data_IF_737117079365
#
_entry.id   IF_737117079365
#
_cell.length_a   1.000
_cell.length_b   1.000
_cell.length_c   1.000
_cell.angle_alpha   90.00
_cell.angle_beta   90.00
_cell.angle_gamma   90.00
#
_symmetry.space_group_name_H-M   'P 1'
#
loop_
_entity.id
_entity.type
_entity.pdbx_description
1 polymer ?
#
# COMPACT_ATOMS: atom_id res chain seq x y z
N UNK A 1 -12.45 -4.86 -10.79
CA UNK A 1 -11.68 -3.46 -11.35
C UNK A 1 -13.15 -2.60 -11.52
N UNK A 2 -13.18 -1.65 -11.85
CA UNK A 2 -14.46 -0.49 -12.47
C UNK A 2 -13.05 0.14 -13.71
N UNK A 3 -14.19 0.74 -14.85
CA UNK A 3 -13.78 1.66 -15.20
C UNK A 3 -14.71 2.71 -15.70
N UNK A 4 -15.01 3.77 -15.92
CA UNK A 4 -15.58 4.58 -16.31
C UNK A 4 -15.84 5.27 -18.07
N UNK A 5 -17.02 4.87 -18.23
CA UNK A 5 -17.66 5.07 -20.42
C UNK A 5 -18.17 5.59 -20.12
N UNK A 6 -18.68 6.46 -20.86
CA UNK A 6 -19.80 7.57 -21.02
C UNK A 6 -20.79 7.57 -20.04
N UNK A 7 -20.21 8.40 -19.05
CA UNK A 7 -20.23 8.64 -17.71
C UNK A 7 -21.11 7.51 -16.78
N UNK A 8 -20.73 6.54 -16.80
CA UNK A 8 -21.18 4.80 -16.35
C UNK A 8 -19.74 4.35 -15.89
N UNK A 9 -20.36 3.46 -14.41
CA UNK A 9 -19.59 2.37 -13.82
C UNK A 9 -19.25 1.18 -14.50
N UNK A 10 -18.42 0.96 -15.52
CA UNK A 10 -18.01 -0.76 -15.55
C UNK A 10 -18.01 -1.32 -14.78
N UNK A 11 -18.65 -2.45 -14.26
CA UNK A 11 -17.45 -3.34 -12.94
C UNK A 11 -17.74 -4.57 -12.91
N UNK A 12 -16.45 -5.25 -12.90
CA UNK A 12 -16.47 -6.79 -12.91
C UNK A 12 -15.50 -7.24 -11.63
N UNK A 13 -16.24 -8.29 -10.73
CA UNK A 13 -15.98 -8.97 -9.78
C UNK A 13 -15.95 -10.13 -9.84
N UNK A 14 -14.90 -10.64 -9.26
CA UNK A 14 -15.07 -12.43 -9.32
C UNK A 14 -13.90 -12.38 -8.26
N UNK A 15 -14.75 -13.81 -7.26
CA UNK A 15 -13.29 -14.66 -6.54
C UNK A 15 -13.09 -15.61 -6.87
N UNK A 16 -11.54 -15.49 -7.02
CA UNK A 16 -10.69 -16.50 -7.28
C UNK A 16 -9.57 -15.87 -7.35
N UNK A 17 -8.40 -16.17 -8.14
CA UNK A 17 -7.30 -15.84 -8.91
C UNK A 17 -7.50 -14.54 -9.63
N UNK A 18 -6.76 -13.94 -9.95
CA UNK A 18 -6.80 -12.73 -10.87
C UNK A 18 -7.07 -13.02 -12.74
N UNK A 19 -6.49 -14.93 -13.21
CA UNK A 19 -6.87 -15.36 -14.10
C UNK A 19 -8.36 -15.40 -14.50
N UNK A 20 -8.91 -15.42 -13.33
CA UNK A 20 -10.88 -15.78 -13.51
C UNK A 20 -11.64 -14.38 -13.90
N UNK A 21 -11.09 -13.45 -13.77
CA UNK A 21 -11.49 -11.91 -14.56
C UNK A 21 -10.90 -11.86 -15.41
N UNK A 22 -9.91 -12.16 -16.34
CA UNK A 22 -9.72 -11.56 -17.84
C UNK A 22 -10.52 -11.74 -19.12
N UNK A 23 -11.55 -12.54 -18.86
CA UNK A 23 -12.30 -13.13 -20.34
C UNK A 23 -13.59 -11.88 -19.70
N UNK A 24 -14.03 -11.99 -19.03
CA UNK A 24 -15.11 -10.65 -17.88
C UNK A 24 -14.16 -9.42 -18.20
N UNK A 25 -13.02 -9.05 -18.40
CA UNK A 25 -12.47 -8.04 -18.50
C UNK A 25 -12.15 -6.87 -20.00
N UNK A 26 -12.30 -8.20 -20.72
CA UNK A 26 -11.71 -7.82 -22.51
C UNK A 26 -12.77 -6.85 -22.79
N UNK A 27 -13.92 -6.77 -22.80
CA UNK A 27 -14.81 -5.80 -23.23
C UNK A 27 -15.18 -4.54 -22.23
N UNK A 28 -14.18 -4.26 -21.21
CA UNK A 28 -14.49 -2.96 -20.71
C UNK A 28 -13.74 -1.73 -20.96
N UNK A 29 -14.00 -0.83 -21.28
CA UNK A 29 -13.60 0.32 -21.96
C UNK A 29 -13.86 1.47 -21.06
N UNK A 30 -12.78 2.53 -21.43
CA UNK A 30 -12.33 3.21 -20.28
C UNK A 30 -11.24 3.86 -20.60
N UNK A 31 -11.18 5.32 -19.92
CA UNK A 31 -10.04 6.04 -20.03
C UNK A 31 -9.53 6.43 -18.42
N UNK A 32 -9.92 5.80 -17.74
CA UNK A 32 -10.05 5.81 -16.54
C UNK A 32 -10.67 4.55 -15.61
N UNK A 33 -9.27 3.68 -14.49
CA UNK A 33 -9.74 2.60 -14.09
C UNK A 33 -9.35 2.38 -12.39
N UNK A 34 -10.20 1.28 -11.97
CA UNK A 34 -9.24 0.74 -10.90
C UNK A 34 -9.16 -0.82 -10.39
N UNK A 35 -8.29 -1.57 -10.34
CA UNK A 35 -8.33 -2.78 -10.04
C UNK A 35 -7.74 -2.84 -8.30
N UNK A 36 -7.77 -3.75 -8.22
CA UNK A 36 -7.62 -4.62 -7.07
C UNK A 36 -7.59 -6.33 -6.23
N UNK A 37 -6.36 -6.79 -6.02
CA UNK A 37 -6.77 -8.32 -5.75
C UNK A 37 -7.03 -8.03 -3.91
N UNK A 38 -8.29 -8.96 -3.16
CA UNK A 38 -8.41 -8.58 -2.16
C UNK A 38 -8.04 -10.08 -1.25
N UNK A 39 -7.48 -9.55 -0.17
CA UNK A 39 -6.88 -10.62 0.75
C UNK A 39 -7.72 -10.13 2.33
N UNK A 40 -9.37 -10.96 2.15
CA UNK A 40 -10.11 -10.98 2.93
C UNK A 40 -9.87 -10.87 4.68
N UNK A 41 -10.33 -9.95 5.32
CA UNK A 41 -9.99 -9.15 6.42
C UNK A 41 -10.97 -9.57 7.13
N UNK A 42 -12.57 -8.39 6.35
CA UNK A 42 -13.55 -8.59 6.86
C UNK A 42 -14.70 -9.02 5.81
N UNK A 43 -15.29 -10.41 6.06
CA UNK A 43 -16.72 -10.39 5.51
C UNK A 43 -15.78 -11.55 4.80
N UNK A 44 -16.70 -12.63 4.47
CA UNK A 44 -16.41 -13.65 3.47
C UNK A 44 -15.79 -13.73 2.23
N UNK A 45 -14.68 -14.34 1.67
CA UNK A 45 -14.50 -13.87 -0.03
C UNK A 45 -15.46 -14.25 -1.13
N UNK A 46 -16.16 -13.29 -1.69
CA UNK A 46 -17.37 -13.43 -2.65
C UNK A 46 -16.84 -12.17 -3.59
N UNK A 47 -18.07 -12.64 -4.56
CA UNK A 47 -18.21 -11.04 -5.39
C UNK A 47 -18.51 -10.03 -4.81
N UNK A 48 -19.53 -10.49 -4.08
CA UNK A 48 -20.28 -8.97 -3.79
C UNK A 48 -19.24 -7.96 -2.70
N UNK A 49 -18.16 -8.80 -1.87
CA UNK A 49 -16.76 -8.36 -0.69
C UNK A 49 -16.21 -7.97 -1.98
N UNK A 50 -15.86 -8.44 -3.02
CA UNK A 50 -14.58 -8.21 -3.39
C UNK A 50 -14.76 -6.92 -4.03
N UNK A 51 -13.64 -5.81 -4.35
CA UNK A 51 -13.35 -4.72 -4.82
C UNK A 51 -13.45 -4.45 -6.46
N UNK A 52 -13.68 -3.36 -6.63
CA UNK A 52 -14.21 -2.06 -6.34
C UNK A 52 -15.47 -1.88 -5.26
N UNK A 53 -15.96 -0.97 -4.57
CA UNK A 53 -17.15 -0.90 -4.36
C UNK A 53 -17.32 0.64 -4.54
N UNK A 54 -18.90 0.55 -5.35
CA UNK A 54 -19.11 1.66 -5.80
C UNK A 54 -20.23 2.23 -5.39
N UNK A 55 -20.91 3.23 -6.24
CA UNK A 55 -22.03 4.16 -5.62
C UNK A 55 -23.07 4.56 -6.78
N UNK A 56 -23.95 5.48 -7.29
CA UNK A 56 -24.05 6.32 -8.37
C UNK A 56 -22.89 6.94 -8.67
N UNK A 57 -21.94 8.07 -7.78
CA UNK A 57 -20.90 8.69 -8.34
C UNK A 57 -19.39 8.32 -8.04
N UNK A 58 -19.47 7.21 -6.91
CA UNK A 58 -18.18 6.82 -6.49
C UNK A 58 -17.84 5.47 -7.20
N UNK A 59 -16.09 4.79 -7.36
CA UNK A 59 -16.12 3.59 -6.98
C UNK A 59 -14.92 3.96 -6.33
N UNK A 60 -14.44 2.68 -5.80
CA UNK A 60 -12.90 3.20 -4.73
C UNK A 60 -12.59 1.55 -4.33
N UNK A 61 -11.40 1.47 -4.35
CA UNK A 61 -10.70 0.43 -3.91
C UNK A 61 -9.92 1.11 -2.81
N UNK A 62 -9.26 -0.41 -2.32
CA UNK A 62 -8.88 -0.07 -0.68
C UNK A 62 -8.17 -1.06 -0.09
N UNK A 63 -6.63 -0.86 0.26
CA UNK A 63 -6.21 -2.14 1.22
C UNK A 63 -5.89 -1.23 2.21
N UNK A 64 -6.22 -2.00 3.31
CA UNK A 64 -6.00 -1.40 5.14
C UNK A 64 -7.27 -1.83 5.42
N UNK A 65 -7.51 -1.46 6.91
CA UNK A 65 -8.66 -1.28 7.53
C UNK A 65 -9.00 -0.39 8.21
N UNK A 66 -10.17 0.09 7.81
CA UNK A 66 -10.96 0.92 8.41
C UNK A 66 -11.62 0.31 9.56
N UNK A 67 -11.18 0.80 10.71
CA UNK A 67 -11.17 0.84 12.16
C UNK A 67 -12.50 1.11 12.82
N UNK A 68 -13.39 2.25 12.35
CA UNK A 68 -14.43 2.69 12.64
C UNK A 68 -15.60 2.60 11.72
N UNK A 69 -16.04 1.64 11.50
CA UNK A 69 -16.67 1.47 10.22
C UNK A 69 -17.90 1.13 10.56
N UNK A 70 -17.98 0.09 11.80
CA UNK A 70 -19.30 -0.18 12.43
C UNK A 70 -20.23 1.33 12.59
N UNK A 71 -19.35 1.95 13.46
CA UNK A 71 -20.33 3.38 13.61
C UNK A 71 -20.74 4.19 12.78
N UNK A 72 -19.96 4.17 11.49
CA UNK A 72 -20.13 4.90 10.30
C UNK A 72 -21.48 4.08 9.35
N UNK A 73 -21.22 2.59 9.82
CA UNK A 73 -22.37 2.14 9.19
C UNK A 73 -23.51 2.07 9.77
N UNK A 74 -23.55 2.18 10.78
CA UNK A 74 -25.02 2.87 11.75
C UNK A 74 -25.28 4.02 11.36
N UNK A 75 -24.52 5.04 11.59
CA UNK A 75 -25.00 6.54 11.15
C UNK A 75 -25.39 6.17 9.56
N UNK A 76 -24.47 5.91 8.78
CA UNK A 76 -25.34 5.42 7.25
C UNK A 76 -26.47 5.28 7.06
N UNK A 77 -26.69 3.76 7.79
CA UNK A 77 -28.35 3.08 7.88
C UNK A 77 -28.97 3.96 8.53
N UNK A 78 -28.78 4.83 9.55
CA UNK A 78 -29.74 5.67 10.00
C UNK A 78 -30.45 6.96 9.09
N UNK A 79 -29.41 7.21 8.65
CA UNK A 79 -29.53 7.94 6.92
C UNK A 79 -30.46 6.81 5.96
N UNK A 80 -30.68 6.59 6.01
CA UNK A 80 -31.71 5.44 5.25
C UNK A 80 -30.51 4.55 3.92
N UNK A 81 -29.50 4.68 4.10
CA UNK A 81 -28.02 3.87 3.00
C UNK A 81 -28.46 2.53 3.12
N UNK A 82 -28.39 2.01 2.48
CA UNK A 82 -28.49 0.26 2.10
C UNK A 82 -27.28 0.02 1.71
N UNK A 83 -26.34 -1.30 2.37
CA UNK A 83 -25.38 -1.73 2.44
C UNK A 83 -25.47 -3.25 1.67
N UNK A 84 -24.55 -3.47 0.80
CA UNK A 84 -24.73 -4.90 -0.03
C UNK A 84 -23.33 -5.63 0.21
N UNK A 85 -22.52 -5.30 1.37
CA UNK A 85 -21.47 -6.23 1.68
C UNK A 85 -21.07 -5.82 3.01
N UNK A 86 -20.49 -7.01 3.92
CA UNK A 86 -20.05 -7.42 4.78
C UNK A 86 -18.43 -6.40 5.49
N UNK A 87 -18.24 -5.32 4.51
CA UNK A 87 -16.83 -4.98 4.45
C UNK A 87 -16.76 -3.69 5.40
N UNK A 88 -15.52 -3.53 5.86
CA UNK A 88 -15.37 -1.89 6.29
C UNK A 88 -14.99 -1.20 4.69
N UNK A 89 -14.56 -1.40 3.70
CA UNK A 89 -14.29 -0.08 2.79
C UNK A 89 -15.43 0.48 1.91
N UNK A 90 -17.00 -0.61 2.43
CA UNK A 90 -18.25 -0.07 1.51
C UNK A 90 -18.80 1.46 2.45
N UNK A 91 -18.22 1.44 3.84
CA UNK A 91 -18.44 3.11 4.76
C UNK A 91 -17.71 3.75 3.73
N UNK A 92 -16.64 3.64 2.94
CA UNK A 92 -15.98 4.92 2.29
C UNK A 92 -16.71 5.46 1.08
N UNK A 93 -17.29 4.64 0.34
CA UNK A 93 -17.93 4.87 -0.86
C UNK A 93 -19.57 5.52 -0.58
N UNK A 94 -19.92 5.11 0.14
CA UNK A 94 -21.26 6.09 0.98
C UNK A 94 -20.75 6.95 1.55
N UNK A 95 -19.81 7.26 2.26
CA UNK A 95 -19.30 8.91 2.72
C UNK A 95 -18.91 9.39 1.90
N UNK A 96 -18.26 9.21 0.61
CA UNK A 96 -18.30 10.03 -0.28
C UNK A 96 -19.73 10.37 -0.71
N UNK A 97 -20.36 9.29 -1.20
CA UNK A 97 -21.66 9.73 -2.03
C UNK A 97 -22.57 11.06 -0.71
N UNK A 98 -22.24 10.71 0.31
CA UNK A 98 -23.24 11.66 1.73
C UNK A 98 -22.85 13.07 1.53
N UNK A 99 -21.11 13.29 0.93
CA UNK A 99 -19.98 14.26 1.21
C UNK A 99 -20.19 15.30 -0.09
N UNK A 100 -20.94 14.34 -1.35
CA UNK A 100 -20.67 14.86 -2.47
C UNK A 100 -22.05 16.09 -2.99
N UNK A 101 -21.02 17.52 -3.18
CA UNK A 101 -21.63 18.21 -3.73
C UNK A 101 -20.97 18.94 -4.97
N UNK A 102 -20.94 17.72 -5.68
CA UNK A 102 -20.28 18.36 -7.15
C UNK A 102 -19.04 18.40 -7.00
N UNK A 103 -18.27 18.60 -6.15
CA UNK A 103 -16.93 18.91 -5.53
C UNK A 103 -16.02 17.88 -5.04
N UNK A 104 -15.23 16.97 -5.89
CA UNK A 104 -14.93 15.82 -5.75
C UNK A 104 -14.01 15.55 -4.74
N UNK A 105 -13.04 16.39 -4.63
CA UNK A 105 -11.72 17.27 -3.63
C UNK A 105 -12.20 17.12 -2.54
N UNK A 106 -13.61 17.99 -2.54
CA UNK A 106 -14.03 18.68 -1.06
C UNK A 106 -14.51 17.03 -0.75
N UNK A 107 -15.23 16.42 -1.78
CA UNK A 107 -15.55 15.21 -0.85
C UNK A 107 -15.06 13.91 0.05
N UNK A 108 -13.76 13.97 -0.87
CA UNK A 108 -12.46 13.16 -0.15
C UNK A 108 -11.91 13.62 0.84
N UNK A 109 -11.67 14.61 0.99
CA UNK A 109 -11.46 15.43 2.13
C UNK A 109 -12.19 15.24 3.38
N UNK A 110 -13.41 15.41 3.25
CA UNK A 110 -14.76 15.01 4.05
C UNK A 110 -14.74 13.51 4.88
N UNK A 111 -14.68 12.75 3.73
CA UNK A 111 -14.35 11.63 3.65
C UNK A 111 -12.51 11.16 4.83
N UNK A 112 -11.82 11.66 4.69
CA UNK A 112 -10.69 10.77 5.06
C UNK A 112 -10.71 11.56 6.87
N UNK A 113 -11.12 12.61 6.63
CA UNK A 113 -11.60 13.40 8.19
C UNK A 113 -12.60 12.14 9.30
N UNK A 114 -13.09 11.47 8.82
CA UNK A 114 -14.15 10.49 9.54
C UNK A 114 -13.29 9.29 9.47
N UNK A 115 -12.10 8.79 8.58
CA UNK A 115 -11.52 7.48 9.00
C UNK A 115 -10.45 7.03 9.88
N UNK A 116 -11.13 6.19 10.90
CA UNK A 116 -9.97 5.81 11.80
C UNK A 116 -9.10 4.28 10.66
N UNK A 117 -7.82 4.17 11.42
CA UNK A 117 -7.20 2.99 11.03
C UNK A 117 -6.15 3.41 9.95
N UNK A 118 -5.93 2.13 8.86
CA UNK A 118 -5.06 2.38 7.97
C UNK A 118 -5.93 2.18 6.47
N UNK A 119 -5.15 3.20 5.50
CA UNK A 119 -5.88 2.50 4.22
C UNK A 119 -4.70 3.12 2.74
N UNK A 120 -5.02 2.54 2.03
CA UNK A 120 -4.31 3.24 0.94
C UNK A 120 -5.72 3.19 0.06
N UNK A 121 -6.15 4.39 -0.29
CA UNK A 121 -7.18 4.60 -0.95
C UNK A 121 -6.98 4.84 -2.90
N UNK A 122 -7.70 4.37 -4.13
CA UNK A 122 -8.07 4.87 -4.76
C UNK A 122 -9.21 5.37 -5.64
N UNK A 123 -9.94 5.99 -6.24
CA UNK A 123 -11.54 6.76 -5.99
C UNK A 123 -11.44 7.32 -7.46
N UNK A 124 -12.14 7.04 -7.77
CA UNK A 124 -12.74 7.63 -9.08
C UNK A 124 -14.31 8.18 -9.27
N UNK A 125 -14.55 9.55 -9.74
CA UNK A 125 -15.78 10.12 -9.89
C UNK A 125 -16.40 9.97 -11.40
N UNK A 126 -17.82 9.87 -11.43
CA UNK A 126 -18.20 10.01 -12.98
C UNK A 126 -18.22 11.61 -13.23
N UNK A 127 -18.08 12.18 -12.48
CA UNK A 127 -18.56 13.67 -12.95
C UNK A 127 -16.54 14.09 -12.89
N UNK A 128 -15.77 13.27 -12.73
CA UNK A 128 -14.33 13.66 -13.12
C UNK A 128 -13.42 12.60 -13.64
N UNK A 129 -14.00 12.60 -15.25
CA UNK A 129 -13.30 10.92 -16.22
C UNK A 129 -11.86 11.04 -16.59
N UNK A 130 -11.18 12.11 -15.86
CA UNK A 130 -9.91 12.38 -16.41
C UNK A 130 -8.69 12.23 -14.97
N UNK A 131 -9.44 11.88 -13.57
CA UNK A 131 -8.96 12.47 -12.52
C UNK A 131 -8.95 11.24 -11.26
N UNK A 132 -8.01 10.64 -10.70
CA UNK A 132 -7.97 9.75 -9.52
C UNK A 132 -7.90 10.38 -8.87
N UNK A 133 -8.62 9.81 -7.65
CA UNK A 133 -8.11 11.16 -6.16
C UNK A 133 -7.57 9.62 -5.50
N UNK A 134 -6.35 9.61 -4.91
CA UNK A 134 -5.61 8.65 -4.30
C UNK A 134 -5.23 8.89 -2.97
N UNK A 135 -5.50 8.07 -1.47
CA UNK A 135 -4.87 8.97 -0.10
C UNK A 135 -4.32 7.51 0.43
N UNK A 136 -2.89 8.10 1.38
CA UNK A 136 -2.21 6.85 2.32
C UNK A 136 -2.17 7.18 3.32
N UNK A 137 -2.71 6.47 4.13
CA UNK A 137 -2.15 5.76 5.72
C UNK A 137 -1.59 4.92 5.89
N UNK A 138 -0.54 4.31 6.38
CA UNK A 138 0.11 3.86 6.88
C UNK A 138 0.27 2.04 6.07
N UNK A 139 -0.43 2.39 4.71
CA UNK A 139 -0.10 1.13 3.83
C UNK A 139 0.74 1.73 2.17
N UNK A 140 1.28 1.02 1.72
CA UNK A 140 2.10 1.42 0.37
C UNK A 140 1.25 1.99 -0.53
N UNK A 141 1.21 3.39 -1.33
CA UNK A 141 0.56 3.99 -2.34
C UNK A 141 1.56 4.54 -3.36
N UNK A 142 1.81 4.18 -4.52
CA UNK A 142 2.96 5.02 -4.93
C UNK A 142 1.86 5.42 -6.53
N UNK A 143 2.44 6.54 -7.15
CA UNK A 143 2.14 7.17 -8.16
C UNK A 143 2.93 7.30 -9.27
N UNK A 144 2.83 6.82 -10.35
CA UNK A 144 3.24 6.91 -11.45
C UNK A 144 3.15 8.03 -12.95
N UNK A 145 4.13 8.35 -13.60
CA UNK A 145 3.72 9.30 -14.90
C UNK A 145 4.28 8.68 -15.81
N UNK A 146 3.44 8.36 -16.62
CA UNK A 146 4.19 8.62 -18.06
C UNK A 146 3.98 8.87 -18.82
N UNK A 147 4.36 8.95 -20.14
CA UNK A 147 3.62 9.87 -21.11
C UNK A 147 2.39 9.88 -21.42
N UNK A 148 1.63 11.33 -20.86
CA UNK A 148 0.09 11.64 -20.80
C UNK A 148 -0.49 10.27 -20.42
N UNK A 149 -0.07 9.72 -19.37
CA UNK A 149 -0.49 9.03 -18.97
C UNK A 149 -0.32 8.99 -17.31
N UNK A 150 -1.39 8.84 -16.43
CA UNK A 150 -0.89 8.54 -15.18
C UNK A 150 -1.18 7.37 -13.90
N UNK A 151 -0.44 6.86 -12.67
CA UNK A 151 -0.80 5.28 -12.86
C UNK A 151 -1.06 5.46 -11.46
N UNK A 152 -1.45 4.52 -10.67
CA UNK A 152 -1.58 4.43 -9.19
C UNK A 152 -1.56 2.72 -8.78
N UNK A 153 -0.16 2.47 -7.87
CA UNK A 153 -0.63 1.03 -7.44
C UNK A 153 0.20 0.81 -5.99
N UNK A 154 0.25 0.41 -5.21
CA UNK A 154 0.33 0.15 -3.73
C UNK A 154 2.34 -0.95 -3.93
N UNK A 155 2.54 -0.69 -5.34
CA UNK A 155 4.41 -1.65 -5.74
C UNK A 155 4.33 -0.92 -6.88
N UNK A 156 5.62 -0.97 -7.17
CA UNK A 156 6.43 -0.39 -8.31
C UNK A 156 6.54 -1.72 -9.33
N UNK A 157 6.28 -2.88 -9.16
CA UNK A 157 6.30 -3.85 -10.38
C UNK A 157 4.88 -4.09 -10.99
N UNK A 158 3.78 -3.33 -10.77
CA UNK A 158 3.10 -3.19 -11.28
C UNK A 158 3.11 -1.88 -12.22
N UNK A 159 3.76 -1.02 -12.19
CA UNK A 159 3.89 -0.04 -13.08
C UNK A 159 5.25 0.04 -13.94
N UNK A 160 6.08 -0.97 -13.83
CA UNK A 160 7.40 -1.62 -13.94
C UNK A 160 7.35 -1.42 -15.72
N UNK A 161 6.04 -1.85 -16.93
CA UNK A 161 6.22 -1.93 -17.65
C UNK A 161 5.41 -0.40 -18.50
N UNK A 162 4.83 0.32 -18.10
CA UNK A 162 4.80 1.65 -18.04
C UNK A 162 5.34 2.82 -17.92
N UNK A 163 6.03 2.60 -16.64
CA UNK A 163 7.12 4.30 -16.25
C UNK A 163 7.85 3.83 -14.92
N UNK A 164 9.23 4.38 -14.61
CA UNK A 164 9.85 4.56 -14.18
C UNK A 164 10.22 5.62 -12.97
N UNK A 165 9.38 6.57 -13.69
CA UNK A 165 9.29 8.11 -12.61
C UNK A 165 7.84 7.93 -11.40
N UNK A 166 8.31 7.80 -10.89
CA UNK A 166 7.48 7.24 -9.31
C UNK A 166 7.55 8.45 -8.14
N UNK A 167 6.74 8.88 -7.67
CA UNK A 167 6.50 10.01 -6.81
C UNK A 167 5.54 9.05 -5.39
N UNK A 168 6.44 8.73 -4.11
CA UNK A 168 6.35 8.52 -3.13
C UNK A 168 5.26 9.30 -2.33
N UNK A 169 3.96 8.86 -2.13
CA UNK A 169 3.22 9.37 -0.75
C UNK A 169 3.49 8.81 0.72
N UNK A 170 3.69 10.60 1.48
CA UNK A 170 3.55 10.38 2.93
C UNK A 170 2.28 9.71 3.58
N UNK A 171 2.63 9.19 4.53
CA UNK A 171 1.37 8.75 5.76
C UNK A 171 0.37 10.15 5.73
N UNK A 172 -0.72 10.31 5.99
CA UNK A 172 -1.58 11.19 5.63
C UNK A 172 -1.43 11.85 4.50
N UNK A 173 -1.41 11.88 3.67
CA UNK A 173 -0.94 12.53 1.93
C UNK A 173 -2.69 11.99 1.16
N UNK A 174 -2.82 12.71 0.59
CA UNK A 174 -3.36 12.34 -1.02
C UNK A 174 -3.00 13.50 -1.98
N UNK A 175 -3.24 12.72 -3.03
CA UNK A 175 -3.61 13.40 -4.44
C UNK A 175 -4.72 13.31 -5.29
N UNK A 176 -4.24 14.19 -6.64
CA UNK A 176 -5.16 14.47 -7.79
C UNK A 176 -4.03 14.23 -8.35
N UNK A 177 -4.58 12.77 -9.42
CA UNK A 177 -3.37 11.81 -10.07
C UNK A 177 -4.72 12.20 -11.55
N UNK A 178 -3.70 12.95 -12.64
CA UNK A 178 -4.33 12.49 -14.13
C UNK A 178 -3.36 12.44 -14.69
N UNK A 179 -3.61 12.70 -16.39
CA UNK A 179 -2.21 11.99 -17.09
C UNK A 179 -1.07 12.54 -17.23
N UNK A 180 -0.85 13.56 -16.86
CA UNK A 180 0.46 14.34 -17.17
C UNK A 180 0.64 15.17 -15.79
N UNK A 181 0.12 15.15 -14.53
CA UNK A 181 0.17 15.74 -13.27
C UNK A 181 -0.40 15.10 -12.45
N UNK A 182 0.57 15.31 -10.90
CA UNK A 182 -0.30 14.74 -9.91
C UNK A 182 0.21 15.93 -8.80
N UNK A 183 -0.92 16.37 -7.99
CA UNK A 183 -0.87 17.10 -6.96
C UNK A 183 -1.19 16.99 -5.76
N UNK A 184 -0.16 16.82 -4.84
CA UNK A 184 0.00 15.47 -3.71
C UNK A 184 -0.46 17.31 -2.47
N UNK A 185 -0.98 16.31 -1.59
CA UNK A 185 -1.32 17.39 -0.32
C UNK A 185 -1.25 16.66 0.89
N UNK A 186 -0.98 17.46 1.72
CA UNK A 186 -0.86 17.16 2.89
C UNK A 186 -2.56 16.92 4.14
N UNK A 187 -2.13 16.35 4.93
CA UNK A 187 -3.23 15.84 5.89
C UNK A 187 -4.47 17.59 6.16
N UNK A 188 -3.76 18.00 6.17
CA UNK A 188 -4.07 19.60 6.14
C UNK A 188 -4.97 20.05 4.75
N UNK A 189 -4.73 19.58 3.62
CA UNK A 189 -5.20 19.63 2.47
C UNK A 189 -4.34 20.52 1.75
N UNK A 190 -3.14 21.24 2.39
CA UNK A 190 -1.77 22.15 2.02
C UNK A 190 -1.41 21.64 0.36
N UNK A 191 -1.14 21.96 -0.59
CA UNK A 191 -0.46 21.49 -1.44
C UNK A 191 1.05 21.03 -0.90
N UNK A 192 2.01 20.05 -1.45
CA UNK A 192 2.77 19.96 -1.12
C UNK A 192 4.03 19.35 -2.31
N UNK A 193 5.13 19.60 -2.42
CA UNK A 193 5.93 19.61 -3.49
C UNK A 193 6.60 18.18 -2.94
N UNK A 194 6.77 17.09 -4.02
CA UNK A 194 7.14 15.88 -4.11
C UNK A 194 8.31 16.01 -5.53
N UNK A 195 9.20 15.06 -5.41
CA UNK A 195 10.32 14.97 -6.03
C UNK A 195 9.65 13.77 -7.23
N UNK A 196 10.47 13.47 -8.22
CA UNK A 196 9.64 12.33 -9.08
C UNK A 196 11.06 11.63 -8.87
N UNK A 197 11.43 10.39 -8.37
CA UNK A 197 12.36 9.41 -8.83
C UNK A 197 12.16 8.89 -9.32
N UNK A 198 13.31 8.18 -10.23
CA UNK A 198 13.74 7.07 -11.32
C UNK A 198 14.07 6.37 -10.85
N UNK A 199 13.35 5.22 -11.14
CA UNK A 199 13.58 3.94 -10.45
C UNK A 199 13.96 2.91 -10.98
N UNK A 200 15.45 2.17 -10.90
CA UNK A 200 15.60 1.03 -12.07
C UNK A 200 14.47 -0.15 -11.63
N UNK A 201 13.77 -0.65 -12.69
CA UNK A 201 13.16 -2.13 -12.33
C UNK A 201 13.60 -2.37 -13.14
N UNK A 202 14.58 -3.47 -12.84
CA UNK A 202 14.90 -4.92 -13.35
C UNK A 202 13.69 -5.57 -14.07
N UNK A 203 13.14 -5.82 -15.21
CA UNK A 203 12.46 -6.75 -15.35
C UNK A 203 12.29 -8.15 -15.39
N UNK A 204 13.95 -8.82 -15.03
CA UNK A 204 13.93 -9.96 -14.95
C UNK A 204 13.44 -10.69 -13.45
N UNK A 205 13.36 -9.61 -12.30
CA UNK A 205 13.04 -9.72 -11.06
C UNK A 205 11.47 -10.02 -11.40
N UNK A 206 10.65 -10.25 -12.05
CA UNK A 206 8.88 -10.17 -12.30
C UNK A 206 8.53 -11.11 -12.57
N UNK A 207 9.88 -12.27 -13.40
CA UNK A 207 9.24 -13.73 -14.22
C UNK A 207 9.99 -14.80 -13.16
N UNK A 208 9.35 -16.03 -13.14
CA UNK A 208 10.20 -17.34 -13.00
C UNK A 208 11.45 -17.44 -14.29
N UNK A 209 11.88 -16.42 -14.79
CA UNK A 209 13.16 -16.89 -15.40
C UNK A 209 13.39 -18.14 -16.09
N UNK A 210 12.46 -18.46 -16.20
CA UNK A 210 12.25 -20.11 -16.93
C UNK A 210 12.44 -21.43 -16.04
N UNK A 211 12.45 -20.98 -14.45
CA UNK A 211 12.00 -22.06 -13.72
C UNK A 211 10.57 -22.25 -13.61
N UNK A 212 10.30 -23.44 -12.80
CA UNK A 212 9.05 -23.80 -12.31
C UNK A 212 7.90 -23.26 -11.74
N UNK A 213 8.40 -22.82 -10.82
CA UNK A 213 8.10 -21.66 -9.92
C UNK A 213 9.34 -20.78 -9.49
N UNK A 214 8.50 -19.50 -9.05
CA UNK A 214 8.98 -18.40 -7.99
C UNK A 214 9.95 -18.88 -7.21
N UNK A 215 9.25 -19.87 -6.18
CA UNK A 215 10.31 -20.16 -5.24
C UNK A 215 11.25 -20.79 -5.54
N UNK A 216 11.45 -21.56 -6.50
CA UNK A 216 12.83 -22.60 -7.22
C UNK A 216 13.51 -21.69 -7.77
N UNK A 217 13.19 -20.67 -8.46
CA UNK A 217 13.78 -19.40 -8.63
C UNK A 217 14.86 -19.07 -7.54
N UNK A 218 14.00 -18.78 -6.92
CA UNK A 218 14.45 -17.53 -5.65
C UNK A 218 16.01 -18.59 -4.65
N UNK A 219 15.55 -19.83 -4.72
CA UNK A 219 15.95 -20.57 -4.08
C UNK A 219 17.36 -21.04 -4.67
N UNK A 220 17.47 -21.12 -6.29
CA UNK A 220 18.86 -21.13 -6.92
C UNK A 220 19.57 -20.12 -7.03
N UNK A 221 18.60 -18.73 -6.71
CA UNK A 221 19.48 -17.78 -6.74
C UNK A 221 20.25 -16.83 -5.94
N UNK A 222 20.09 -18.11 -4.90
CA UNK A 222 20.60 -17.72 -3.16
C UNK A 222 22.11 -17.03 -3.33
N UNK A 223 23.08 -18.31 -4.00
CA UNK A 223 24.38 -17.69 -4.50
C UNK A 223 24.46 -16.30 -5.19
N UNK A 224 24.01 -15.86 -5.82
CA UNK A 224 23.91 -14.27 -6.71
C UNK A 224 23.25 -13.27 -5.59
N UNK A 225 22.59 -13.80 -4.87
CA UNK A 225 21.88 -12.66 -3.98
C UNK A 225 22.46 -12.42 -2.45
N UNK A 226 23.29 -13.43 -2.01
CA UNK A 226 24.75 -13.20 -0.89
C UNK A 226 25.64 -12.79 -1.54
N UNK A 227 26.67 -13.08 -2.85
CA UNK A 227 27.14 -12.50 -3.65
C UNK A 227 26.92 -10.75 -3.78
N UNK A 228 26.07 -9.94 -4.18
CA UNK A 228 25.33 -9.15 -4.11
C UNK A 228 25.35 -8.36 -3.09
N UNK A 229 24.84 -9.03 -2.08
CA UNK A 229 24.99 -8.46 -0.36
C UNK A 229 26.48 -8.19 -0.21
N UNK A 230 26.81 -9.37 -0.49
CA UNK A 230 28.59 -9.27 -0.40
C UNK A 230 29.10 -7.94 -0.90
N UNK A 231 28.83 -7.98 -1.93
CA UNK A 231 29.31 -6.42 -2.83
C UNK A 231 28.95 -5.09 -2.19
N UNK A 232 27.72 -4.86 -1.70
CA UNK A 232 27.16 -3.72 -1.09
C UNK A 232 27.64 -3.66 -0.22
N UNK A 233 28.41 -4.85 0.58
CA UNK A 233 28.91 -4.29 2.12
C UNK A 233 30.64 -4.10 1.74
N UNK A 234 31.38 -4.06 0.94
CA UNK A 234 32.50 -3.85 0.91
C UNK A 234 32.98 -2.08 0.81
N UNK A 235 31.75 -1.26 0.12
CA UNK A 235 31.86 -0.11 -0.06
C UNK A 235 30.91 0.51 0.63
N UNK A 236 30.41 0.47 2.00
CA UNK A 236 29.75 1.15 2.80
C UNK A 236 30.25 1.88 3.38
N UNK A 237 29.53 2.66 3.21
CA UNK A 237 29.95 4.07 4.19
C UNK A 237 28.88 4.61 4.98
N UNK A 238 29.33 4.87 6.15
CA UNK A 238 27.95 4.81 7.71
C UNK A 238 27.98 6.08 7.82
N UNK A 239 26.47 6.43 7.82
CA UNK A 239 26.43 8.23 8.34
C UNK A 239 27.34 7.84 9.65
N UNK A 240 28.09 9.25 10.26
CA UNK A 240 28.64 9.59 11.54
C UNK A 240 28.04 9.07 12.31
N UNK A 241 26.25 9.47 12.24
CA UNK A 241 25.32 9.49 13.41
C UNK A 241 25.10 8.06 13.80
N UNK A 242 24.96 6.65 12.49
CA UNK A 242 24.78 5.63 13.07
C UNK A 242 25.89 5.30 13.32
N UNK A 243 27.77 5.45 13.17
CA UNK A 243 28.49 4.72 13.96
C UNK A 243 28.45 5.39 15.55
N UNK A 244 28.04 6.72 15.47
CA UNK A 244 27.80 7.04 16.80
C UNK A 244 27.06 5.97 17.78
N UNK A 245 25.89 5.87 17.06
CA UNK A 245 24.76 5.14 18.06
C UNK A 245 25.27 3.39 17.74
N UNK A 246 25.81 2.95 16.78
CA UNK A 246 26.45 1.70 17.01
C UNK A 246 27.26 1.68 18.52
N UNK A 247 28.34 2.66 18.75
CA UNK A 247 28.94 2.72 19.60
C UNK A 247 28.35 2.71 20.90
N UNK A 248 27.40 3.16 21.08
CA UNK A 248 26.47 3.92 22.29
C UNK A 248 25.75 2.70 22.58
N UNK A 249 25.54 1.85 22.03
CA UNK A 249 24.26 0.86 22.01
C UNK A 249 24.23 -0.26 23.17
N UNK A 250 23.93 -0.29 23.97
CA UNK A 250 24.03 -1.24 25.55
C UNK A 250 23.09 -2.49 25.14
N UNK A 251 22.00 -2.67 23.84
CA UNK A 251 20.94 -3.71 23.85
C UNK A 251 20.74 -3.21 22.60
N UNK A 252 20.49 -4.39 21.87
CA UNK A 252 19.96 -4.33 20.48
C UNK A 252 18.68 -5.27 20.34
N UNK A 253 18.04 -4.29 20.29
CA UNK A 253 16.65 -5.47 20.42
C UNK A 253 15.84 -5.77 18.98
N UNK A 254 15.66 -6.92 17.90
CA UNK A 254 15.82 -7.08 16.72
C UNK A 254 13.90 -7.81 16.50
N UNK A 255 13.52 -7.31 15.85
CA UNK A 255 12.25 -7.17 15.58
C UNK A 255 11.93 -7.66 14.45
N UNK A 256 10.59 -8.49 13.95
CA UNK A 256 9.75 -8.93 12.69
C UNK A 256 9.27 -9.85 12.89
N UNK A 257 8.19 -10.54 11.87
CA UNK A 257 7.03 -11.81 11.53
C UNK A 257 7.56 -12.81 11.20
N UNK A 258 7.19 -14.01 11.35
CA UNK A 258 7.63 -15.33 10.62
C UNK A 258 9.21 -15.55 10.45
N UNK A 259 9.53 -15.75 8.81
CA UNK A 259 10.69 -16.55 7.99
C UNK A 259 11.74 -15.09 9.01
N UNK A 260 11.22 -13.40 9.07
CA UNK A 260 12.33 -12.48 9.39
C UNK A 260 12.54 -12.60 10.95
N UNK A 261 11.43 -12.94 11.61
CA UNK A 261 12.22 -13.14 13.27
C UNK A 261 12.94 -14.19 13.17
N UNK A 262 12.74 -15.26 12.61
CA UNK A 262 13.43 -16.33 12.69
C UNK A 262 14.86 -16.12 12.34
N UNK A 263 15.43 -15.06 11.17
CA UNK A 263 16.77 -14.57 10.60
C UNK A 263 16.80 -13.91 11.84
N UNK A 264 16.21 -12.93 12.63
CA UNK A 264 16.77 -12.21 13.74
C UNK A 264 16.85 -13.31 14.65
N UNK A 265 16.46 -14.26 15.22
CA UNK A 265 16.84 -15.75 15.89
C UNK A 265 18.57 -15.95 15.83
N UNK A 266 19.08 -15.58 14.96
CA UNK A 266 20.44 -16.09 14.28
C UNK A 266 21.05 -15.10 14.31
N UNK A 267 20.48 -13.95 13.79
CA UNK A 267 21.33 -12.64 14.44
C UNK A 267 21.41 -12.51 15.97
N UNK A 268 20.95 -12.56 16.70
CA UNK A 268 21.20 -12.31 17.64
C UNK A 268 22.33 -12.87 18.29
N UNK A 269 22.42 -14.33 18.02
CA UNK A 269 23.60 -15.23 18.78
C UNK A 269 24.87 -14.60 18.31
N UNK A 270 24.52 -14.28 16.67
CA UNK A 270 25.92 -13.64 15.93
C UNK A 270 26.42 -12.05 16.74
N UNK A 271 25.21 -11.45 16.88
CA UNK A 271 25.51 -10.29 17.77
C UNK A 271 26.05 -10.27 19.47
N UNK A 272 25.27 -11.13 20.01
CA UNK A 272 25.90 -11.42 20.89
C UNK A 272 27.35 -12.52 20.83
N UNK A 273 27.90 -12.67 20.19
CA UNK A 273 28.95 -13.70 19.95
C UNK A 273 30.15 -12.57 19.87
N UNK A 274 29.90 -11.97 19.02
CA UNK A 274 30.81 -11.12 18.22
C UNK A 274 31.00 -9.87 18.44
N UNK A 275 30.09 -9.04 18.55
CA UNK A 275 29.72 -7.63 18.53
C UNK A 275 30.00 -7.48 20.24
N UNK A 276 29.82 -8.57 21.10
CA UNK A 276 29.42 -8.51 22.72
C UNK A 276 28.37 -7.76 23.34
N UNK A 277 27.23 -7.28 22.35
CA UNK A 277 26.24 -6.64 22.86
C UNK A 277 24.71 -7.35 23.05
N UNK A 278 24.50 -7.02 24.38
CA UNK A 278 23.21 -7.59 24.68
C UNK A 278 22.44 -7.80 23.22
N UNK A 279 21.51 -8.83 23.32
CA UNK A 279 20.28 -8.84 21.72
C UNK A 279 18.95 -9.57 22.01
N UNK A 280 18.21 -8.89 21.62
CA UNK A 280 16.69 -9.83 22.26
C UNK A 280 16.25 -9.66 21.03
N UNK A 281 15.02 -10.37 20.67
CA UNK A 281 14.95 -10.34 19.74
C UNK A 281 13.17 -10.80 19.96
N UNK A 282 12.22 -9.73 19.53
CA UNK A 282 10.54 -9.55 19.76
C UNK A 282 9.68 -9.96 18.65
N UNK A 283 8.65 -10.68 18.32
CA UNK A 283 7.73 -10.75 17.37
C UNK A 283 6.79 -9.44 17.41
N UNK A 284 6.98 -8.74 15.93
CA UNK A 284 6.77 -7.43 15.74
C UNK A 284 5.13 -7.11 16.73
N UNK A 285 4.02 -8.22 16.24
CA UNK A 285 2.87 -7.63 16.76
C UNK A 285 2.72 -7.73 18.29
N UNK A 286 3.64 -7.79 18.77
CA UNK A 286 3.62 -8.38 20.36
C UNK A 286 4.78 -7.28 20.90
N UNK A 287 5.38 -6.60 19.89
CA UNK A 287 6.43 -5.62 20.61
C UNK A 287 5.30 -4.32 21.17
N UNK A 288 3.96 -4.17 19.51
CA UNK A 288 3.72 -3.07 20.10
C UNK A 288 3.21 -2.44 20.84
N UNK A 289 2.81 -4.03 21.94
CA UNK A 289 1.42 -4.06 23.23
C UNK A 289 2.46 -3.78 24.44
N UNK A 290 3.86 -4.28 24.20
CA UNK A 290 4.48 -4.02 25.42
C UNK A 290 5.10 -3.43 25.81
N UNK A 291 4.94 -2.86 26.88
CA UNK A 291 6.02 -2.03 27.85
C UNK A 291 7.00 -2.47 27.90
N UNK A 292 7.87 -1.91 26.75
CA UNK A 292 9.21 -1.68 26.14
C UNK A 292 10.10 -0.88 26.88
N UNK A 293 11.06 -1.29 27.28
CA UNK A 293 12.56 -0.66 28.10
C UNK A 293 13.03 -0.06 27.37
N UNK A 294 12.89 1.06 26.26
CA UNK A 294 13.66 1.34 25.31
C UNK A 294 14.33 2.60 26.00
N UNK A 295 15.17 3.11 25.55
CA UNK A 295 16.65 4.05 25.92
C UNK A 295 16.95 4.56 24.99
N UNK A 296 17.92 5.99 24.97
CA UNK A 296 18.56 5.92 24.03
C UNK A 296 19.62 5.38 23.79
N UNK A 297 20.32 4.44 24.58
CA UNK A 297 21.11 3.07 24.04
C UNK A 297 20.21 1.63 23.60
N UNK A 298 19.25 2.27 23.42
CA UNK A 298 18.45 1.27 22.33
C UNK A 298 18.72 0.85 21.14
N UNK A 299 19.18 0.42 20.16
CA UNK A 299 19.43 -0.08 19.06
C UNK A 299 17.96 -1.22 18.66
N UNK A 300 16.53 -0.25 17.79
CA UNK A 300 16.02 -1.52 17.00
C UNK A 300 16.21 -1.37 16.07
N UNK A 301 16.20 -2.85 15.06
CA UNK A 301 16.38 -3.76 13.84
C UNK A 301 15.17 -3.57 13.70
N UNK A 302 14.58 -3.79 12.93
CA UNK A 302 13.34 -4.17 11.93
C UNK A 302 14.00 -5.14 11.04
N UNK A 303 13.54 -6.21 11.05
CA UNK A 303 13.79 -7.43 10.16
C UNK A 303 12.56 -7.81 9.22
#
# INVERSE_FOLDING_TARGET
MASLCDGSFNVVKRKGRVASIEKDSENILGNIGIGHTRWSTHGKPSDENSHPHYTKNFAVVHNGIIENYLDLKIELVNDGVKFSSETDTEVIVHLLEKYYQGDFLSAVKKTLKRLCGSYALAIICKDYPEEIIVAKKDNPLIIGLGDKEGFVASDIPALADYTNKIIYLQDGEFAEVKRDEAIVYNDKGIKTDREITVVDVEKSQLSTAGYESFMLKEINEIPFAIENTRKSLQNLILPEKLVYMLKNTDLIKIIGCGTAYNSGLVGKQLFTKYARVRCETDIASEFRYNENLIDDKTLVIAV
#
